data_IF_007936770349
#
_entry.id   IF_007936770349
#
_cell.length_a   1.000
_cell.length_b   1.000
_cell.length_c   1.000
_cell.angle_alpha   90.00
_cell.angle_beta   90.00
_cell.angle_gamma   90.00
#
_symmetry.space_group_name_H-M   'P 1'
#
loop_
_entity.id
_entity.type
_entity.pdbx_description
1 polymer ?
#
# COMPACT_ATOMS: atom_id res chain seq x y z
N UNK A 1 63.48 56.71 17.68
CA UNK A 1 64.28 55.27 18.09
C UNK A 1 62.90 54.76 18.69
N UNK A 2 62.16 53.83 18.17
CA UNK A 2 62.59 52.83 16.72
C UNK A 2 62.81 51.78 17.67
N UNK A 3 62.10 51.40 18.36
CA UNK A 3 62.78 49.80 18.93
C UNK A 3 61.75 48.42 19.23
N UNK A 4 60.11 48.59 18.60
CA UNK A 4 59.30 48.10 19.07
C UNK A 4 58.31 47.52 18.04
N UNK A 5 59.23 46.71 17.21
CA UNK A 5 58.93 46.17 15.58
C UNK A 5 58.64 44.69 15.20
N UNK A 6 59.82 44.05 16.07
CA UNK A 6 59.96 42.60 15.66
C UNK A 6 59.78 41.74 16.25
N UNK A 7 59.04 41.35 17.49
CA UNK A 7 58.68 40.29 18.15
C UNK A 7 57.69 39.81 17.59
N UNK A 8 56.59 39.96 17.24
CA UNK A 8 55.25 39.24 16.08
C UNK A 8 55.56 38.42 15.23
N UNK A 9 56.32 38.40 14.43
CA UNK A 9 56.03 37.31 13.42
C UNK A 9 57.09 36.25 13.29
N UNK A 10 57.22 35.96 14.73
CA UNK A 10 57.56 34.37 15.27
C UNK A 10 57.25 33.04 15.90
N UNK A 11 55.32 33.63 16.13
CA UNK A 11 54.47 32.66 16.09
C UNK A 11 53.39 31.92 14.93
N UNK A 12 53.76 32.87 13.97
CA UNK A 12 52.76 32.17 12.65
C UNK A 12 53.13 32.05 11.87
N UNK A 13 54.01 31.13 11.90
CA UNK A 13 54.94 30.32 10.96
C UNK A 13 55.30 28.64 11.06
N UNK A 14 54.69 28.28 12.48
CA UNK A 14 55.21 26.49 12.45
C UNK A 14 53.80 25.77 12.18
N UNK A 15 52.65 27.03 11.85
CA UNK A 15 51.37 25.80 11.90
C UNK A 15 51.13 25.61 9.80
N UNK A 16 52.00 26.69 8.87
CA UNK A 16 51.77 26.48 7.55
C UNK A 16 52.99 25.73 7.08
N UNK A 17 53.87 25.54 7.76
CA UNK A 17 54.73 24.22 7.41
C UNK A 17 54.33 23.11 7.73
N UNK A 18 53.94 23.07 8.43
CA UNK A 18 53.07 21.52 8.96
C UNK A 18 52.19 20.70 8.63
N UNK A 19 51.54 21.94 7.80
CA UNK A 19 50.05 21.74 6.79
C UNK A 19 50.90 21.24 5.36
N UNK A 20 52.40 21.62 4.86
CA UNK A 20 52.83 21.28 3.43
C UNK A 20 53.56 19.58 4.06
N UNK A 21 53.66 19.10 4.46
CA UNK A 21 54.41 17.67 4.98
C UNK A 21 53.64 16.71 6.14
N UNK A 22 52.73 16.65 5.79
CA UNK A 22 51.25 15.96 6.44
C UNK A 22 50.43 14.99 5.98
N UNK A 23 51.30 13.69 5.30
CA UNK A 23 50.01 13.02 4.66
C UNK A 23 49.43 12.69 5.45
N UNK A 24 49.47 12.69 6.57
CA UNK A 24 48.19 11.84 7.34
C UNK A 24 47.08 13.48 7.66
N UNK A 25 47.26 14.49 7.26
CA UNK A 25 45.91 15.47 7.20
C UNK A 25 44.96 15.14 5.99
N UNK A 26 45.63 15.11 5.22
CA UNK A 26 44.35 14.43 3.64
C UNK A 26 43.19 13.38 4.56
N UNK A 27 43.99 12.54 5.63
CA UNK A 27 42.78 11.69 6.11
C UNK A 27 41.97 11.70 7.00
N UNK A 28 42.14 12.84 7.91
CA UNK A 28 41.53 13.41 8.44
C UNK A 28 40.27 13.85 8.63
N UNK A 29 40.59 14.56 7.31
CA UNK A 29 39.27 15.58 6.92
C UNK A 29 38.48 15.45 6.10
N UNK A 30 38.77 14.16 5.19
CA UNK A 30 37.68 13.26 4.39
C UNK A 30 36.97 12.12 5.27
N UNK A 31 37.71 11.55 6.49
CA UNK A 31 36.78 11.24 7.42
C UNK A 31 35.47 11.27 7.98
N UNK A 32 35.69 12.93 8.46
CA UNK A 32 35.07 13.63 9.78
C UNK A 32 33.71 13.79 8.52
N UNK A 33 34.06 14.25 6.71
CA UNK A 33 32.83 14.72 6.27
C UNK A 33 32.13 13.43 5.42
N UNK A 34 33.08 12.63 5.59
CA UNK A 34 32.18 10.97 5.17
C UNK A 34 31.74 10.12 5.95
N UNK A 35 31.91 10.37 7.88
CA UNK A 35 31.15 9.77 8.94
C UNK A 35 29.48 10.97 8.71
N UNK A 36 29.83 11.66 8.08
CA UNK A 36 28.08 12.87 8.77
C UNK A 36 27.37 12.51 7.74
N UNK A 37 27.36 12.34 6.20
CA UNK A 37 26.73 11.78 5.53
C UNK A 37 25.96 10.07 5.25
N UNK A 38 26.77 9.49 5.99
CA UNK A 38 26.77 8.20 6.46
C UNK A 38 25.33 7.93 7.88
N UNK A 39 25.22 9.18 8.61
CA UNK A 39 24.41 9.29 9.52
C UNK A 39 22.76 9.80 9.06
N UNK A 40 23.27 10.60 8.21
CA UNK A 40 22.34 11.17 7.82
C UNK A 40 21.20 10.22 6.99
N UNK A 41 22.31 9.24 6.23
CA UNK A 41 21.47 8.10 5.04
C UNK A 41 20.83 7.05 6.23
N UNK A 42 21.37 6.49 6.96
CA UNK A 42 20.88 5.70 7.94
C UNK A 42 19.75 6.21 8.81
N UNK A 43 19.85 7.13 8.91
CA UNK A 43 18.04 8.00 9.97
C UNK A 43 17.64 8.03 8.91
N UNK A 44 17.51 8.19 7.49
CA UNK A 44 16.95 8.33 6.39
C UNK A 44 16.04 6.65 6.29
N UNK A 45 17.13 5.42 6.03
CA UNK A 45 16.80 4.19 5.63
C UNK A 45 15.85 3.58 7.00
N UNK A 46 15.81 4.20 8.20
CA UNK A 46 14.89 3.78 9.37
C UNK A 46 13.48 4.47 9.43
N UNK A 47 13.87 5.99 9.22
CA UNK A 47 12.26 6.52 8.56
C UNK A 47 11.76 5.82 7.98
N UNK A 48 12.35 5.77 6.29
CA UNK A 48 11.61 4.95 5.56
C UNK A 48 10.83 3.60 5.67
N UNK A 49 11.87 2.78 6.43
CA UNK A 49 11.14 1.49 7.06
C UNK A 49 10.28 1.28 8.05
N UNK A 50 10.25 2.32 9.11
CA UNK A 50 9.27 2.11 9.79
C UNK A 50 7.58 3.29 9.11
N UNK A 51 7.96 3.76 8.05
CA UNK A 51 7.19 3.74 6.82
C UNK A 51 6.62 2.77 6.53
N UNK A 52 7.10 1.56 5.89
CA UNK A 52 7.14 0.25 5.27
C UNK A 52 6.40 -0.24 6.55
N UNK A 53 6.45 -0.33 7.60
CA UNK A 53 6.26 -1.95 8.60
C UNK A 53 4.76 -1.00 8.60
N UNK A 54 4.33 0.94 9.04
CA UNK A 54 2.92 0.91 9.30
C UNK A 54 2.08 0.46 7.83
N UNK A 55 2.78 0.64 7.00
CA UNK A 55 2.15 0.35 5.83
C UNK A 55 1.38 -1.25 5.37
N UNK A 56 2.86 -1.96 6.02
CA UNK A 56 2.33 -3.21 5.61
C UNK A 56 1.32 -3.84 6.90
N UNK A 57 1.62 -3.52 8.61
CA UNK A 57 0.56 -3.73 9.52
C UNK A 57 -0.74 -3.13 9.08
N UNK A 58 -1.00 -2.21 8.33
CA UNK A 58 -2.71 -1.86 8.23
C UNK A 58 -2.77 -2.60 6.64
N UNK A 59 -2.34 -2.72 5.53
CA UNK A 59 -2.49 -4.08 4.89
C UNK A 59 -2.74 -5.21 5.18
N UNK A 60 -2.34 -5.95 6.06
CA UNK A 60 -2.39 -6.96 6.96
C UNK A 60 -3.47 -7.52 7.32
N UNK A 61 -3.51 -6.25 8.30
CA UNK A 61 -4.95 -6.62 9.05
C UNK A 61 -6.34 -5.99 7.94
N UNK A 62 -6.04 -5.53 7.19
CA UNK A 62 -7.14 -5.60 6.43
C UNK A 62 -7.20 -7.04 5.30
N UNK A 63 -6.71 -7.17 5.05
CA UNK A 63 -6.63 -8.71 4.37
C UNK A 63 -7.28 -9.42 5.59
N UNK A 64 -7.10 -9.83 6.69
CA UNK A 64 -6.91 -10.69 7.65
C UNK A 64 -9.08 -10.07 7.94
N UNK A 65 -9.15 -9.00 7.66
CA UNK A 65 -11.11 -8.96 8.04
C UNK A 65 -11.18 -8.78 7.09
N UNK A 66 -11.08 -8.84 5.88
CA UNK A 66 -11.17 -9.60 4.32
C UNK A 66 -11.49 -11.08 4.30
N UNK A 67 -10.54 -11.66 4.86
CA UNK A 67 -10.69 -13.13 4.83
C UNK A 67 -11.83 -13.82 5.91
N UNK A 68 -11.65 -13.20 7.02
CA UNK A 68 -13.37 -13.47 8.24
C UNK A 68 -14.09 -13.56 7.48
N UNK A 69 -14.60 -12.64 6.87
CA UNK A 69 -16.00 -11.75 5.64
C UNK A 69 -16.26 -13.11 5.14
N UNK A 70 -14.87 -13.40 3.95
CA UNK A 70 -15.30 -14.50 3.14
C UNK A 70 -15.72 -15.69 3.80
N UNK A 71 -14.91 -16.14 5.01
CA UNK A 71 -15.29 -17.42 5.72
C UNK A 71 -16.85 -17.90 6.29
N UNK A 72 -17.26 -16.33 6.63
CA UNK A 72 -18.58 -16.34 7.12
C UNK A 72 -19.41 -16.30 6.03
N UNK A 73 -19.04 -15.68 4.91
CA UNK A 73 -19.95 -15.90 3.96
C UNK A 73 -19.92 -17.30 3.01
N UNK A 74 -18.60 -18.23 3.04
CA UNK A 74 -18.72 -19.27 2.58
C UNK A 74 -19.37 -20.34 3.21
N UNK A 75 -19.17 -20.16 5.00
CA UNK A 75 -20.01 -20.65 5.75
C UNK A 75 -21.18 -20.53 5.89
N UNK A 76 -21.85 -19.77 4.97
CA UNK A 76 -23.19 -19.05 5.16
C UNK A 76 -24.13 -18.74 6.53
N UNK A 77 -23.25 -18.12 7.21
CA UNK A 77 -23.30 -17.42 8.34
C UNK A 77 -23.99 -16.05 7.80
N UNK A 78 -23.67 -15.23 6.77
CA UNK A 78 -24.24 -13.89 6.86
C UNK A 78 -24.27 -14.04 4.91
N UNK A 79 -24.63 -12.52 4.49
CA UNK A 79 -25.42 -13.02 3.19
C UNK A 79 -24.35 -12.00 2.25
N UNK A 80 -24.15 -12.06 0.75
CA UNK A 80 -23.50 -11.83 -0.07
C UNK A 80 -23.55 -9.96 0.10
N UNK A 81 -24.57 -9.34 0.23
CA UNK A 81 -25.25 -7.64 0.63
C UNK A 81 -24.72 -7.68 1.61
N UNK A 82 -24.78 -8.02 2.64
CA UNK A 82 -23.96 -7.30 4.22
C UNK A 82 -22.31 -7.66 4.06
N UNK A 83 -21.70 -8.31 2.91
CA UNK A 83 -20.59 -8.68 2.94
C UNK A 83 -20.07 -7.61 1.95
N UNK A 84 -20.66 -6.99 1.00
CA UNK A 84 -20.53 -6.09 0.12
C UNK A 84 -20.65 -5.07 0.72
N UNK A 85 -21.45 -4.35 1.74
CA UNK A 85 -21.35 -2.97 2.16
C UNK A 85 -19.81 -2.99 2.91
N UNK A 86 -19.25 -4.37 3.55
CA UNK A 86 -18.65 -4.35 4.84
C UNK A 86 -17.17 -3.61 3.49
N UNK A 87 -17.20 -4.86 2.28
CA UNK A 87 -15.94 -4.42 1.15
C UNK A 87 -16.02 -2.90 1.23
N UNK A 88 -17.43 -2.79 0.74
CA UNK A 88 -17.02 -1.24 0.34
C UNK A 88 -16.57 -0.05 1.67
N UNK A 89 -17.20 -0.21 2.63
CA UNK A 89 -16.77 0.49 3.79
C UNK A 89 -15.19 0.59 4.10
N UNK A 90 -14.57 -0.76 3.92
CA UNK A 90 -13.13 -1.23 3.94
C UNK A 90 -12.13 -0.57 2.81
N UNK A 91 -12.46 -0.65 1.48
CA UNK A 91 -12.01 0.38 0.14
C UNK A 91 -12.26 1.84 0.41
N UNK A 92 -13.69 2.07 1.13
CA UNK A 92 -13.24 3.69 1.20
C UNK A 92 -11.84 4.75 1.55
N UNK A 93 -11.33 3.77 2.37
CA UNK A 93 -9.76 3.78 2.93
C UNK A 93 -8.83 4.38 1.45
N UNK A 94 -9.25 3.44 0.75
CA UNK A 94 -8.50 3.13 -0.65
C UNK A 94 -8.82 3.32 -2.06
N UNK A 95 -8.99 5.05 -2.40
CA UNK A 95 -9.70 4.92 -3.56
C UNK A 95 -8.76 4.24 -4.75
N UNK A 96 -7.66 3.45 -5.02
CA UNK A 96 -6.96 2.77 -6.01
C UNK A 96 -7.34 1.60 -5.77
N UNK A 97 -8.03 0.70 -5.01
CA UNK A 97 -8.49 -0.55 -4.76
C UNK A 97 -10.27 -0.20 -5.22
N UNK A 98 -11.05 0.73 -5.19
CA UNK A 98 -12.45 1.00 -6.10
C UNK A 98 -11.99 1.42 -7.38
N UNK A 99 -10.82 1.97 -7.70
CA UNK A 99 -10.88 2.17 -9.02
C UNK A 99 -10.32 0.95 -9.56
N UNK A 100 -9.72 0.17 -9.57
CA UNK A 100 -9.16 -1.37 -10.03
C UNK A 100 -10.94 -1.82 -9.80
N UNK A 101 -11.78 -2.07 -8.85
CA UNK A 101 -13.13 -2.61 -9.22
C UNK A 101 -13.89 -2.02 -9.92
N UNK A 102 -14.10 -0.93 -10.29
CA UNK A 102 -15.07 -0.33 -11.27
C UNK A 102 -14.17 -0.29 -12.77
N UNK A 103 -12.98 -0.95 -12.80
CA UNK A 103 -12.19 -0.83 -14.22
C UNK A 103 -12.58 -2.44 -14.64
N UNK A 104 -12.66 -3.38 -13.65
CA UNK A 104 -12.62 -4.75 -13.85
C UNK A 104 -13.73 -5.74 -13.83
N UNK A 105 -14.50 -5.03 -13.02
CA UNK A 105 -15.90 -5.61 -12.60
C UNK A 105 -17.13 -4.43 -13.51
N UNK A 106 -17.74 -5.49 -14.70
CA UNK A 106 -18.93 -4.90 -14.92
C UNK A 106 -20.66 -4.50 -14.06
N UNK A 107 -21.06 -3.53 -14.20
CA UNK A 107 -22.11 -3.29 -13.26
C UNK A 107 -22.78 -1.53 -13.28
N UNK A 108 -24.30 -1.31 -12.75
CA UNK A 108 -24.26 -0.09 -12.91
C UNK A 108 -23.97 1.03 -11.27
N UNK A 109 -23.91 0.54 -10.49
CA UNK A 109 -23.35 0.77 -9.33
C UNK A 109 -22.09 0.13 -9.28
N UNK A 110 -21.16 0.57 -7.98
CA UNK A 110 -19.88 0.82 -6.99
C UNK A 110 -20.36 -0.95 -6.17
N UNK A 111 -21.80 -0.91 -5.63
CA UNK A 111 -22.18 -1.96 -4.93
C UNK A 111 -22.57 -2.82 -5.70
N UNK A 112 -23.08 -3.09 -6.56
CA UNK A 112 -23.14 -4.14 -8.30
C UNK A 112 -21.61 -4.50 -8.44
N UNK A 113 -20.67 -3.49 -8.68
CA UNK A 113 -19.44 -4.47 -8.82
C UNK A 113 -18.57 -4.42 -7.80
N UNK A 114 -18.89 -4.66 -6.37
CA UNK A 114 -18.01 -4.79 -5.17
C UNK A 114 -18.64 -5.82 -4.80
N UNK A 115 -19.46 -6.51 -5.08
CA UNK A 115 -20.30 -7.70 -5.30
C UNK A 115 -20.13 -8.76 -5.81
N UNK A 116 -19.51 -8.37 -7.18
CA UNK A 116 -19.18 -9.35 -8.26
C UNK A 116 -17.92 -9.80 -8.12
N UNK A 117 -16.86 -8.81 -7.21
CA UNK A 117 -15.71 -8.93 -6.32
C UNK A 117 -15.51 -9.82 -5.49
N UNK A 118 -16.71 -9.54 -4.62
CA UNK A 118 -16.61 -10.11 -3.53
C UNK A 118 -16.86 -12.31 -3.83
N UNK A 119 -17.67 -12.40 -4.97
CA UNK A 119 -17.90 -13.54 -5.43
C UNK A 119 -16.07 -13.77 -6.11
N UNK A 120 -16.13 -13.00 -7.06
CA UNK A 120 -14.35 -13.35 -7.31
C UNK A 120 -13.47 -13.87 -6.06
N UNK A 121 -13.72 -13.41 -4.99
CA UNK A 121 -12.98 -13.55 -4.15
C UNK A 121 -13.15 -15.08 -3.58
N UNK A 122 -14.91 -14.95 -3.10
CA UNK A 122 -15.00 -16.52 -2.95
C UNK A 122 -14.90 -17.38 -3.60
N UNK A 123 -14.42 -17.27 -5.22
CA UNK A 123 -14.59 -18.30 -5.76
C UNK A 123 -13.23 -19.10 -5.81
N UNK A 124 -12.31 -17.96 -6.26
CA UNK A 124 -10.46 -18.44 -5.20
C UNK A 124 -10.67 -18.91 -4.11
N UNK A 125 -11.26 -18.74 -2.68
CA UNK A 125 -10.70 -19.27 -1.64
C UNK A 125 -11.47 -20.85 -1.99
N UNK A 126 -12.68 -20.86 -2.49
CA UNK A 126 -13.50 -21.88 -3.06
C UNK A 126 -12.28 -22.86 -3.56
N UNK A 127 -11.92 -22.48 -4.35
CA UNK A 127 -10.36 -23.58 -4.86
C UNK A 127 -10.03 -24.88 -3.94
N UNK A 128 -9.76 -24.27 -2.87
CA UNK A 128 -9.27 -24.88 -1.52
C UNK A 128 -10.09 -26.24 -1.14
N UNK A 129 -11.80 -25.96 -1.86
CA UNK A 129 -12.49 -26.93 -1.18
C UNK A 129 -12.81 -28.30 -2.28
N UNK A 130 -13.94 -29.28 -1.71
CA UNK A 130 -14.40 -30.14 -3.01
C UNK A 130 -15.47 -29.59 -3.93
N UNK A 131 -15.24 -29.96 -5.25
CA UNK A 131 -16.10 -29.17 -6.51
C UNK A 131 -17.37 -29.27 -6.37
N UNK A 132 -18.34 -30.05 -5.06
CA UNK A 132 -19.63 -29.76 -5.24
C UNK A 132 -19.59 -29.33 -4.25
N UNK A 133 -19.05 -28.53 -3.00
CA UNK A 133 -19.21 -27.76 -2.09
C UNK A 133 -18.98 -26.12 -2.48
N UNK A 134 -18.03 -26.68 -3.65
CA UNK A 134 -17.54 -25.14 -4.37
C UNK A 134 -19.25 -24.54 -5.43
N UNK A 135 -19.52 -25.60 -5.92
CA UNK A 135 -20.63 -25.72 -6.74
C UNK A 135 -22.04 -24.92 -6.44
N UNK A 136 -22.05 -25.45 -5.20
CA UNK A 136 -23.06 -25.37 -4.08
C UNK A 136 -23.27 -23.74 -3.88
N UNK A 137 -21.92 -23.32 -3.09
CA UNK A 137 -21.72 -22.18 -2.27
C UNK A 137 -22.05 -20.75 -3.45
N UNK A 138 -21.44 -20.84 -4.73
CA UNK A 138 -21.23 -20.27 -6.12
C UNK A 138 -22.79 -20.29 -6.16
N UNK A 139 -23.56 -21.03 -6.67
CA UNK A 139 -25.26 -21.02 -6.89
C UNK A 139 -26.05 -20.66 -6.02
N UNK A 140 -25.78 -20.72 -4.79
CA UNK A 140 -26.23 -19.51 -3.61
C UNK A 140 -25.68 -17.93 -4.01
N UNK A 141 -24.74 -17.76 -4.01
CA UNK A 141 -23.99 -16.23 -3.78
C UNK A 141 -24.59 -16.10 -5.09
N UNK A 142 -24.76 -16.37 -6.38
CA UNK A 142 -25.31 -15.72 -7.94
C UNK A 142 -26.86 -15.57 -7.39
N UNK A 143 -27.46 -16.76 -6.66
CA UNK A 143 -28.88 -16.28 -6.60
C UNK A 143 -29.03 -15.02 -5.50
N UNK A 144 -28.51 -14.76 -4.85
CA UNK A 144 -28.41 -13.27 -3.48
C UNK A 144 -28.10 -12.35 -4.35
N UNK A 145 -27.17 -12.64 -5.41
CA UNK A 145 -26.68 -11.49 -6.13
C UNK A 145 -28.10 -11.17 -7.01
N UNK A 146 -28.42 -11.91 -8.06
CA UNK A 146 -29.49 -11.72 -8.91
C UNK A 146 -30.89 -11.23 -8.30
N UNK A 147 -31.14 -11.54 -6.96
CA UNK A 147 -32.31 -10.72 -5.92
C UNK A 147 -31.85 -9.46 -5.52
N UNK A 148 -30.67 -9.15 -5.17
CA UNK A 148 -30.36 -7.85 -4.58
C UNK A 148 -30.34 -6.70 -5.99
N UNK A 149 -29.57 -7.31 -7.16
CA UNK A 149 -29.34 -6.59 -8.19
C UNK A 149 -30.52 -7.43 -9.75
N UNK A 150 -31.77 -7.01 -9.61
CA UNK A 150 -32.47 -7.69 -11.19
C UNK A 150 -32.17 -7.21 -12.10
N UNK A 151 -31.57 -8.02 -12.86
CA UNK A 151 -31.33 -7.73 -14.11
C UNK A 151 -32.02 -6.14 -14.71
N UNK A 152 -31.30 -4.97 -15.39
CA UNK A 152 -32.21 -4.15 -16.12
C UNK A 152 -33.63 -4.75 -16.43
N UNK A 153 -34.84 -4.74 -16.30
CA UNK A 153 -35.80 -5.29 -17.15
C UNK A 153 -35.33 -4.71 -18.55
N UNK A 154 -34.86 -5.37 -19.18
CA UNK A 154 -35.18 -4.59 -20.84
C UNK A 154 -36.20 -4.43 -21.25
N UNK A 155 -36.82 -2.97 -21.20
CA UNK A 155 -38.47 -2.63 -21.51
C UNK A 155 -38.10 -2.62 -22.84
N UNK A 156 -37.88 -3.95 -23.73
CA UNK A 156 -37.73 -4.38 -24.97
C UNK A 156 -38.59 -3.24 -25.50
N UNK A 157 -38.11 -2.16 -26.16
CA UNK A 157 -38.53 -0.82 -27.11
C UNK A 157 -39.47 -1.63 -28.05
N UNK A 158 -40.38 -1.18 -28.40
CA UNK A 158 -41.43 -2.59 -28.68
C UNK A 158 -40.89 -1.91 -30.18
N UNK A 159 -40.67 -2.79 -30.94
CA UNK A 159 -39.55 -2.56 -32.25
C UNK A 159 -40.85 -1.82 -33.36
N UNK A 160 -40.56 -0.80 -33.54
CA UNK A 160 -41.16 0.12 -34.44
C UNK A 160 -41.39 -0.51 -35.74
N UNK A 161 -42.60 -1.75 -35.85
CA UNK A 161 -42.71 -2.16 -36.83
C UNK A 161 -42.79 -1.16 -38.16
N UNK A 162 -42.19 -1.44 -39.15
CA UNK A 162 -42.09 0.08 -40.43
C UNK A 162 -43.65 -0.53 -40.99
#
# INVERSE_FOLDING_TARGET
>A
MSSVRFAAYLVMVPVAALVAKSSWAKTVVVSTFSTRSSQDEIESELAFGQHLDVVDLELRRQIQIKDALLDELIAGRTTLAAVTDRFLVLNQSQPASLAVIRKEYPGATDEEKTARNVIGFAEAELSKYPPTQKAEVLARLEAQFRQSYPAPVSDAFPACEK
#
